data_IF_974073477599
#
_entry.id   IF_974073477599
#
_cell.length_a   1.000
_cell.length_b   1.000
_cell.length_c   1.000
_cell.angle_alpha   90.00
_cell.angle_beta   90.00
_cell.angle_gamma   90.00
#
_symmetry.space_group_name_H-M   'P 1'
#
loop_
_entity.id
_entity.type
_entity.pdbx_description
1 polymer ?
#
# COMPACT_ATOMS: atom_id res chain seq x y z
N UNK A 1 -1.29 42.47 -10.62
CA UNK A 1 -2.04 41.36 -10.11
C UNK A 1 -3.62 41.80 -10.36
N UNK A 2 -4.55 41.43 -11.04
CA UNK A 2 -5.70 41.62 -10.31
C UNK A 2 -6.05 41.78 -8.89
N UNK A 3 -6.66 42.87 -8.43
CA UNK A 3 -6.71 43.01 -7.04
C UNK A 3 -8.30 42.39 -6.61
N UNK A 4 -8.70 41.41 -5.26
CA UNK A 4 -9.86 41.12 -5.27
C UNK A 4 -10.86 39.84 -6.57
N UNK A 5 -11.99 39.97 -5.55
CA UNK A 5 -12.71 39.30 -6.51
C UNK A 5 -13.67 39.68 -7.71
N UNK A 6 -12.72 40.64 -8.15
CA UNK A 6 -13.11 41.49 -9.40
C UNK A 6 -13.83 41.23 -10.54
N UNK A 7 -14.25 39.73 -11.07
CA UNK A 7 -15.09 39.07 -11.58
C UNK A 7 -16.00 38.62 -10.80
N UNK A 8 -16.61 38.47 -9.74
CA UNK A 8 -17.61 38.52 -9.16
C UNK A 8 -18.16 39.88 -9.04
N UNK A 9 -17.39 40.76 -8.84
CA UNK A 9 -17.67 42.26 -8.80
C UNK A 9 -18.34 42.89 -10.12
N UNK A 10 -17.65 42.14 -11.19
CA UNK A 10 -18.34 42.65 -12.59
C UNK A 10 -19.53 42.01 -12.82
N UNK A 11 -19.79 40.50 -12.67
CA UNK A 11 -20.84 39.91 -12.55
C UNK A 11 -22.20 40.67 -11.63
N UNK A 12 -22.07 41.39 -10.32
CA UNK A 12 -23.16 41.90 -9.93
C UNK A 12 -23.60 43.15 -10.42
N UNK A 13 -22.40 44.00 -10.71
CA UNK A 13 -22.44 45.27 -11.67
C UNK A 13 -22.78 45.08 -13.07
N UNK A 14 -22.19 44.29 -13.80
CA UNK A 14 -23.21 44.36 -15.13
C UNK A 14 -23.68 43.02 -15.66
N UNK A 15 -23.72 42.45 -14.57
CA UNK A 15 -24.88 40.97 -14.70
C UNK A 15 -23.81 39.69 -15.72
N UNK A 16 -24.46 38.72 -16.16
CA UNK A 16 -23.99 37.64 -16.82
C UNK A 16 -24.73 37.86 -18.49
N UNK A 17 -23.68 37.50 -19.70
CA UNK A 17 -24.30 37.52 -20.66
C UNK A 17 -25.55 36.96 -20.54
N UNK A 18 -26.23 37.69 -21.42
CA UNK A 18 -28.11 37.39 -21.84
C UNK A 18 -28.25 36.08 -22.01
N UNK A 19 -27.69 35.44 -22.90
CA UNK A 19 -27.54 34.19 -23.36
C UNK A 19 -27.28 32.75 -22.24
N UNK A 20 -26.50 33.04 -21.16
CA UNK A 20 -25.90 32.54 -20.01
C UNK A 20 -26.86 31.18 -19.25
N UNK A 21 -27.93 31.61 -19.56
CA UNK A 21 -28.75 30.91 -18.46
C UNK A 21 -29.43 29.62 -19.62
N UNK A 22 -29.99 29.78 -20.99
CA UNK A 22 -29.79 29.12 -21.88
C UNK A 22 -29.27 28.21 -22.34
N UNK A 23 -27.62 28.71 -22.24
CA UNK A 23 -26.89 27.78 -22.92
C UNK A 23 -26.21 27.14 -21.29
N UNK A 24 -26.37 27.37 -20.51
CA UNK A 24 -26.59 26.39 -19.04
C UNK A 24 -27.10 25.13 -18.99
N UNK A 25 -28.69 25.75 -19.59
CA UNK A 25 -29.96 24.67 -19.11
C UNK A 25 -29.61 23.92 -20.91
N UNK A 26 -29.15 24.03 -21.73
CA UNK A 26 -29.28 23.42 -23.23
C UNK A 26 -27.88 22.29 -23.24
N UNK A 27 -27.04 22.78 -22.08
CA UNK A 27 -25.93 22.07 -22.09
C UNK A 27 -25.92 20.93 -20.83
N UNK A 28 -27.01 21.53 -19.82
CA UNK A 28 -27.46 20.18 -18.73
C UNK A 28 -27.93 19.17 -19.20
N UNK A 29 -29.32 19.79 -19.88
CA UNK A 29 -30.32 18.67 -20.88
C UNK A 29 -29.55 18.07 -22.02
N UNK A 30 -28.36 18.30 -22.91
CA UNK A 30 -27.71 17.22 -23.65
C UNK A 30 -26.75 16.51 -22.57
N UNK A 31 -26.75 16.71 -21.55
CA UNK A 31 -25.28 16.07 -21.04
C UNK A 31 -25.41 14.68 -20.89
N UNK A 32 -27.03 14.01 -20.93
CA UNK A 32 -26.91 12.27 -20.63
C UNK A 32 -26.41 12.10 -21.80
N UNK A 33 -27.18 12.16 -23.18
CA UNK A 33 -26.90 12.02 -24.45
C UNK A 33 -25.40 12.02 -24.54
N UNK A 34 -24.94 13.28 -24.45
CA UNK A 34 -23.36 13.41 -24.44
C UNK A 34 -22.50 12.04 -23.73
N UNK A 35 -23.57 11.63 -22.63
CA UNK A 35 -22.51 10.67 -21.90
C UNK A 35 -22.52 9.57 -22.17
N UNK A 36 -23.78 9.21 -23.12
CA UNK A 36 -24.15 7.41 -23.21
C UNK A 36 -23.07 7.55 -24.80
N UNK A 37 -22.99 8.95 -25.47
CA UNK A 37 -22.23 8.41 -27.02
C UNK A 37 -21.24 8.18 -26.42
N UNK A 38 -20.51 9.53 -25.30
CA UNK A 38 -18.63 8.93 -24.79
C UNK A 38 -18.47 7.57 -24.38
N UNK A 39 -19.96 6.47 -23.66
CA UNK A 39 -19.70 5.47 -23.03
C UNK A 39 -19.33 4.02 -24.82
N UNK A 40 -20.62 4.85 -25.36
CA UNK A 40 -20.13 3.87 -26.84
C UNK A 40 -19.02 4.31 -27.91
N UNK A 41 -18.98 5.57 -28.12
CA UNK A 41 -17.61 5.51 -28.84
C UNK A 41 -16.06 5.80 -28.48
N UNK A 42 -15.94 6.12 -27.05
CA UNK A 42 -14.20 5.72 -26.59
C UNK A 42 -14.12 4.58 -26.46
N UNK A 43 -12.63 4.60 -26.96
CA UNK A 43 -12.18 2.67 -26.99
C UNK A 43 -10.99 2.43 -26.21
N UNK A 44 -10.33 1.49 -25.85
CA UNK A 44 -9.22 1.44 -25.33
C UNK A 44 -8.88 1.88 -24.13
N UNK A 45 -7.99 2.16 -23.39
CA UNK A 45 -7.76 3.13 -21.77
C UNK A 45 -9.11 4.03 -21.77
N UNK A 46 -9.30 4.77 -22.58
CA UNK A 46 -10.08 6.07 -22.39
C UNK A 46 -11.50 5.27 -22.37
N UNK A 47 -11.77 4.42 -22.98
CA UNK A 47 -13.31 3.32 -22.20
C UNK A 47 -12.94 2.96 -21.24
N UNK A 48 -12.21 2.33 -20.98
CA UNK A 48 -11.16 1.86 -19.36
C UNK A 48 -11.44 2.71 -18.59
N UNK A 49 -10.80 3.73 -18.42
CA UNK A 49 -11.18 5.39 -17.11
C UNK A 49 -12.56 5.76 -17.43
N UNK A 50 -13.35 5.96 -18.51
CA UNK A 50 -14.57 6.59 -18.38
C UNK A 50 -15.34 5.57 -17.71
N UNK A 51 -15.95 4.50 -17.89
CA UNK A 51 -16.40 3.22 -17.24
C UNK A 51 -16.30 2.97 -15.86
N UNK A 52 -14.58 3.39 -15.47
CA UNK A 52 -14.20 3.01 -13.73
C UNK A 52 -14.52 4.67 -13.53
N UNK A 53 -14.69 6.01 -13.92
CA UNK A 53 -15.30 6.77 -13.04
C UNK A 53 -16.89 7.17 -13.14
N UNK A 54 -17.64 6.15 -14.09
CA UNK A 54 -19.01 6.13 -13.89
C UNK A 54 -19.60 5.09 -13.25
N UNK A 55 -18.74 4.05 -12.47
CA UNK A 55 -18.75 3.26 -11.75
C UNK A 55 -18.81 3.31 -9.60
N UNK A 56 -17.39 4.49 -10.01
CA UNK A 56 -17.19 5.55 -8.79
C UNK A 56 -18.25 6.15 -8.49
N UNK A 57 -18.96 6.97 -8.98
CA UNK A 57 -19.89 7.81 -9.04
C UNK A 57 -21.27 7.28 -9.03
N UNK A 58 -21.60 5.99 -9.37
CA UNK A 58 -23.14 5.22 -8.94
C UNK A 58 -22.29 4.52 -7.69
N UNK A 59 -21.23 4.40 -6.97
CA UNK A 59 -21.09 4.08 -6.05
C UNK A 59 -21.10 5.37 -4.62
N UNK A 60 -20.84 6.11 -4.92
CA UNK A 60 -20.97 7.58 -4.09
C UNK A 60 -22.57 8.07 -4.02
N UNK A 61 -22.99 8.53 -5.56
CA UNK A 61 -24.96 8.02 -5.32
C UNK A 61 -25.28 7.47 -4.37
N UNK A 62 -25.25 5.99 -4.65
CA UNK A 62 -25.89 4.79 -4.00
C UNK A 62 -25.39 4.93 -2.78
N UNK A 63 -24.23 5.77 -1.53
CA UNK A 63 -23.83 5.88 -0.46
C UNK A 63 -24.37 7.12 -0.09
N UNK A 64 -24.92 7.98 -0.71
CA UNK A 64 -25.82 9.30 -0.44
C UNK A 64 -26.84 9.24 -0.10
N UNK A 65 -27.64 8.29 -1.37
CA UNK A 65 -29.33 8.30 -0.95
C UNK A 65 -29.27 6.91 -0.07
N UNK A 66 -28.60 6.09 0.10
CA UNK A 66 -28.39 5.37 1.56
C UNK A 66 -28.07 5.70 2.46
N UNK A 67 -27.22 7.02 2.65
CA UNK A 67 -27.30 8.24 4.34
C UNK A 67 -28.48 8.63 4.39
N UNK A 68 -28.90 9.07 3.53
CA UNK A 68 -30.48 10.01 3.78
C UNK A 68 -31.14 9.05 3.96
N UNK A 69 -31.67 7.71 3.75
CA UNK A 69 -32.46 7.39 3.78
C UNK A 69 -32.24 6.46 5.04
N UNK A 70 -31.10 6.49 5.96
CA UNK A 70 -30.66 5.77 7.20
C UNK A 70 -30.95 6.66 8.32
N UNK A 71 -30.98 8.44 7.58
CA UNK A 71 -31.07 9.49 8.70
C UNK A 71 -32.59 9.60 8.47
N UNK A 72 -33.65 9.38 7.95
CA UNK A 72 -34.97 9.32 8.23
C UNK A 72 -35.36 8.50 8.92
N UNK A 73 -34.69 7.18 8.56
CA UNK A 73 -35.15 6.12 9.64
C UNK A 73 -34.60 6.22 11.44
N UNK A 74 -34.83 6.60 12.27
CA UNK A 74 -34.29 6.09 13.42
C UNK A 74 -34.32 4.87 13.49
N UNK A 75 -32.76 4.40 13.32
CA UNK A 75 -31.95 3.13 13.43
C UNK A 75 -31.83 3.05 15.62
N UNK A 76 -32.60 1.89 15.99
CA UNK A 76 -32.17 1.94 17.43
C UNK A 76 -30.53 1.11 17.38
N UNK A 77 -29.37 2.00 17.93
CA UNK A 77 -28.16 1.05 17.80
C UNK A 77 -28.53 0.43 18.51
N UNK A 78 -28.00 -1.15 17.81
CA UNK A 78 -28.09 -1.97 19.36
C UNK A 78 -26.83 -0.86 20.39
N UNK A 79 -27.49 -1.01 21.93
CA UNK A 79 -26.32 -0.57 22.95
C UNK A 79 -25.30 -1.00 22.53
N UNK A 80 -24.35 -0.79 22.88
CA UNK A 80 -23.26 -0.43 23.17
C UNK A 80 -22.67 -1.12 24.30
N UNK A 81 -22.16 -2.43 24.23
CA UNK A 81 -22.23 -3.43 25.51
C UNK A 81 -21.93 -2.74 26.56
N UNK A 82 -22.81 -2.56 28.00
CA UNK A 82 -22.82 -2.40 29.11
C UNK A 82 -21.52 -2.04 29.72
N UNK A 83 -20.95 -1.19 30.03
CA UNK A 83 -19.17 -1.49 30.93
C UNK A 83 -19.22 0.62 31.18
N UNK A 84 -19.38 1.39 31.64
CA UNK A 84 -18.83 2.30 32.33
C UNK A 84 -17.94 2.82 31.99
N UNK A 85 -17.07 3.51 31.58
CA UNK A 85 -15.65 4.12 31.23
C UNK A 85 -15.49 5.43 31.49
N UNK A 86 -14.71 5.45 32.63
CA UNK A 86 -14.43 7.01 32.65
C UNK A 86 -14.23 7.69 31.57
N UNK A 87 -15.16 9.18 31.69
CA UNK A 87 -14.76 10.04 30.30
C UNK A 87 -13.73 10.31 29.86
N UNK A 88 -11.94 9.89 30.14
CA UNK A 88 -11.20 10.07 29.54
C UNK A 88 -10.93 8.88 28.90
N UNK A 89 -11.52 7.79 28.78
CA UNK A 89 -11.60 6.59 28.22
C UNK A 89 -12.69 6.47 27.04
N UNK A 90 -13.70 7.00 26.99
CA UNK A 90 -14.46 7.06 26.67
C UNK A 90 -14.64 7.10 24.91
N UNK A 91 -13.21 8.61 24.00
CA UNK A 91 -12.93 8.45 23.05
C UNK A 91 -11.61 7.42 22.41
N UNK A 92 -11.21 6.79 23.64
CA UNK A 92 -9.74 6.11 23.32
C UNK A 92 -10.81 4.63 22.67
N UNK A 93 -10.47 4.53 21.14
CA UNK A 93 -10.75 3.35 20.81
C UNK A 93 -9.73 2.52 21.34
N UNK A 94 -10.88 0.89 22.00
CA UNK A 94 -10.50 0.28 23.03
C UNK A 94 -9.66 -0.30 22.45
N UNK A 95 -8.57 -0.24 22.62
CA UNK A 95 -6.67 -0.65 21.86
C UNK A 95 -6.83 -2.01 22.84
N UNK A 96 -7.17 -2.42 24.05
CA UNK A 96 -7.29 -3.76 24.97
C UNK A 96 -6.67 -4.77 24.54
N UNK A 97 -5.70 -5.06 23.94
CA UNK A 97 -5.27 -5.92 23.08
C UNK A 97 -4.07 -6.03 23.47
N UNK A 98 -3.62 -5.37 24.66
CA UNK A 98 -1.81 -5.17 25.31
C UNK A 98 -2.04 -6.71 26.05
N UNK A 99 -3.18 -6.71 27.01
CA UNK A 99 -3.09 -7.12 28.31
C UNK A 99 -3.65 -8.63 27.86
N UNK A 100 -4.34 -8.60 26.85
CA UNK A 100 -4.91 -10.47 25.97
C UNK A 100 -3.70 -10.83 25.56
N UNK A 101 -2.41 -9.73 24.85
CA UNK A 101 -1.36 -10.35 24.38
C UNK A 101 -0.48 -11.05 25.15
N UNK A 102 -0.26 -10.22 26.02
CA UNK A 102 0.55 -10.14 27.22
C UNK A 102 0.33 -11.82 27.79
N UNK A 103 -1.29 -11.78 28.34
CA UNK A 103 -1.71 -13.54 28.38
C UNK A 103 -1.53 -14.56 27.63
N UNK A 104 -1.94 -14.32 26.33
CA UNK A 104 -1.49 -15.23 25.59
C UNK A 104 -0.61 -15.52 24.95
N UNK A 105 0.92 -14.75 24.81
CA UNK A 105 2.07 -14.84 24.91
C UNK A 105 2.44 -16.03 25.76
N UNK A 106 2.05 -15.81 27.09
CA UNK A 106 2.23 -16.26 28.58
C UNK A 106 2.11 -17.75 28.28
N UNK A 107 0.56 -18.01 27.83
CA UNK A 107 -0.05 -19.51 27.39
C UNK A 107 0.49 -20.44 26.17
N UNK A 108 1.25 -18.95 25.29
CA UNK A 108 1.93 -19.71 24.09
C UNK A 108 3.13 -20.08 24.32
N UNK A 109 4.22 -19.43 25.42
CA UNK A 109 4.95 -20.50 25.43
C UNK A 109 5.40 -20.96 26.91
N UNK A 110 3.80 -21.45 27.28
CA UNK A 110 3.56 -22.88 27.80
C UNK A 110 3.23 -23.84 27.30
N UNK A 111 2.54 -23.35 25.89
CA UNK A 111 2.15 -24.58 24.81
C UNK A 111 3.69 -25.19 23.81
N UNK A 112 4.76 -24.92 24.55
CA UNK A 112 5.79 -25.69 24.16
C UNK A 112 5.90 -26.57 23.13
N UNK A 113 4.55 -27.48 22.41
CA UNK A 113 4.52 -28.19 21.82
C UNK A 113 3.80 -28.43 20.63
N UNK A 114 3.18 -27.11 20.75
CA UNK A 114 2.50 -27.25 19.43
C UNK A 114 2.77 -26.55 18.21
N UNK A 115 2.25 -27.07 17.49
CA UNK A 115 3.15 -26.83 15.78
C UNK A 115 3.03 -25.34 15.26
N UNK A 116 4.15 -24.78 15.66
CA UNK A 116 4.66 -23.44 15.76
C UNK A 116 4.96 -22.69 13.68
N UNK A 117 3.30 -23.20 13.23
CA UNK A 117 4.11 -22.79 12.11
C UNK A 117 3.70 -21.45 11.31
N UNK A 118 5.19 -21.25 10.87
CA UNK A 118 5.36 -19.95 10.32
C UNK A 118 4.45 -19.14 9.24
N UNK A 119 3.15 -18.04 9.45
CA UNK A 119 2.26 -17.32 8.44
C UNK A 119 2.50 -18.41 6.99
N UNK A 120 4.14 -18.44 6.33
CA UNK A 120 4.58 -18.68 5.07
C UNK A 120 5.31 -20.00 5.52
N UNK A 121 5.19 -20.93 5.21
CA UNK A 121 5.90 -22.17 5.61
C UNK A 121 6.73 -22.87 4.47
N UNK A 122 6.36 -22.50 3.45
CA UNK A 122 6.79 -23.22 1.92
C UNK A 122 6.95 -21.94 0.97
N UNK A 123 7.96 -21.51 0.64
CA UNK A 123 7.84 -20.48 -0.88
C UNK A 123 8.50 -21.55 -2.16
N UNK A 124 7.99 -20.48 -2.87
CA UNK A 124 8.95 -20.98 -4.01
C UNK A 124 9.94 -20.51 -4.44
N UNK A 125 10.69 -22.09 -4.70
CA UNK A 125 12.03 -22.56 -4.90
C UNK A 125 12.52 -21.37 -5.66
N UNK A 126 13.47 -20.86 -5.77
CA UNK A 126 14.95 -20.18 -6.83
C UNK A 126 15.79 -20.72 -7.02
N UNK A 127 16.09 -20.61 -8.41
CA UNK A 127 16.98 -21.45 -9.20
C UNK A 127 18.29 -20.21 -9.15
N UNK A 128 19.28 -20.74 -8.85
CA UNK A 128 20.74 -19.78 -8.87
C UNK A 128 20.61 -19.21 -9.82
N UNK A 129 20.20 -19.50 -11.39
CA UNK A 129 20.25 -18.83 -12.20
C UNK A 129 19.18 -17.21 -12.03
N UNK A 130 18.18 -17.26 -11.36
CA UNK A 130 17.52 -16.17 -11.10
C UNK A 130 17.88 -15.14 -10.15
N UNK A 131 18.98 -15.81 -9.34
CA UNK A 131 19.59 -15.32 -7.55
C UNK A 131 20.55 -14.45 -8.23
N UNK A 132 21.32 -15.30 -9.21
CA UNK A 132 22.67 -14.42 -9.49
C UNK A 132 22.83 -14.70 -11.23
N UNK A 133 23.36 -13.30 -11.11
CA UNK A 133 24.26 -12.71 -12.84
C UNK A 133 25.75 -13.36 -12.93
N UNK A 134 25.66 -14.03 -13.64
CA UNK A 134 27.12 -14.61 -14.32
C UNK A 134 28.19 -12.84 -14.64
N UNK A 135 29.20 -12.47 -13.80
CA UNK A 135 29.94 -11.71 -14.53
C UNK A 135 31.01 -11.91 -15.55
N UNK A 136 31.65 -11.44 -16.33
CA UNK A 136 32.37 -11.63 -17.10
C UNK A 136 33.94 -10.64 -16.75
N UNK A 137 34.70 -11.28 -17.48
CA UNK A 137 36.11 -10.46 -16.71
C UNK A 137 37.46 -10.81 -17.73
N UNK A 138 38.58 -9.75 -17.79
CA UNK A 138 38.89 -9.41 -18.76
C UNK A 138 38.72 -9.01 -19.79
N UNK A 139 40.30 -8.57 -20.17
CA UNK A 139 39.69 -7.83 -22.11
C UNK A 139 38.63 -8.96 -22.87
N UNK A 140 39.09 -9.88 -22.77
CA UNK A 140 38.42 -10.71 -23.61
C UNK A 140 37.39 -11.11 -23.21
N UNK A 141 36.61 -11.12 -21.84
CA UNK A 141 35.76 -11.37 -21.62
C UNK A 141 35.31 -12.70 -20.86
N UNK A 142 36.17 -14.00 -21.19
CA UNK A 142 36.29 -15.40 -21.36
C UNK A 142 36.24 -15.63 -19.81
N UNK A 143 36.65 -15.22 -18.75
CA UNK A 143 36.56 -15.58 -17.40
C UNK A 143 35.20 -15.26 -16.60
N UNK A 144 34.09 -15.96 -16.29
CA UNK A 144 33.10 -16.10 -15.91
C UNK A 144 32.84 -16.66 -14.67
N UNK A 145 33.71 -16.13 -13.83
CA UNK A 145 33.90 -16.78 -11.89
C UNK A 145 33.24 -16.08 -10.89
N UNK A 146 33.15 -14.40 -11.55
CA UNK A 146 32.33 -13.62 -10.65
C UNK A 146 30.39 -14.14 -11.09
N UNK A 147 30.05 -13.66 -9.52
CA UNK A 147 28.47 -13.60 -10.01
C UNK A 147 27.70 -12.61 -8.78
N UNK A 148 26.97 -11.59 -9.29
CA UNK A 148 26.37 -11.04 -9.03
C UNK A 148 24.90 -11.15 -8.28
N UNK A 149 24.83 -10.55 -6.83
CA UNK A 149 23.62 -10.97 -6.75
C UNK A 149 22.45 -10.16 -6.82
N UNK A 150 21.38 -10.75 -7.42
CA UNK A 150 20.53 -9.57 -8.56
C UNK A 150 19.32 -8.94 -7.41
N UNK A 151 19.22 -9.94 -6.36
CA UNK A 151 17.77 -9.73 -5.48
C UNK A 151 18.18 -8.91 -4.19
N UNK A 152 17.53 -8.27 -3.77
CA UNK A 152 17.57 -7.52 -2.17
C UNK A 152 18.76 -8.07 -1.34
N UNK A 153 19.48 -7.88 -0.83
CA UNK A 153 20.54 -8.21 0.57
C UNK A 153 20.25 -7.52 1.82
N UNK A 154 20.60 -8.07 2.60
CA UNK A 154 21.22 -7.79 4.13
C UNK A 154 22.29 -7.79 4.03
N UNK A 155 23.27 -6.72 4.61
CA UNK A 155 24.78 -6.32 5.10
C UNK A 155 24.93 -5.91 5.90
N UNK A 156 25.64 -6.06 7.40
CA UNK A 156 25.67 -6.01 8.38
C UNK A 156 26.47 -4.85 8.32
N UNK A 157 26.07 -4.08 9.67
CA UNK A 157 26.73 -2.53 9.57
C UNK A 157 28.53 -2.60 9.36
N UNK A 158 29.44 -3.46 9.44
CA UNK A 158 30.91 -3.66 10.21
C UNK A 158 31.17 -4.24 8.54
N UNK A 159 30.24 -3.74 7.53
CA UNK A 159 30.73 -4.81 6.37
C UNK A 159 31.64 -4.01 4.97
N UNK A 160 32.72 -4.71 4.90
CA UNK A 160 33.95 -4.13 4.42
C UNK A 160 33.88 -5.17 2.98
N UNK A 161 34.01 -4.43 1.83
CA UNK A 161 33.79 -5.64 0.57
C UNK A 161 35.41 -6.20 0.60
N UNK A 162 35.37 -7.27 0.02
CA UNK A 162 36.77 -7.82 -0.19
C UNK A 162 37.39 -7.59 -1.62
N UNK A 163 38.87 -7.10 -1.02
CA UNK A 163 39.21 -7.29 -2.87
C UNK A 163 39.09 -7.67 -4.28
N UNK A 164 38.93 -7.20 -5.37
CA UNK A 164 38.29 -7.54 -6.11
C UNK A 164 38.81 -8.89 -7.06
N UNK A 165 39.92 -9.10 -6.60
CA UNK A 165 40.71 -10.09 -6.86
C UNK A 165 39.52 -11.98 -6.25
N UNK A 166 39.44 -11.38 -5.05
CA UNK A 166 38.92 -12.51 -3.65
C UNK A 166 37.27 -12.26 -3.93
N UNK A 167 36.82 -11.02 -4.26
CA UNK A 167 35.18 -10.84 -4.30
C UNK A 167 34.38 -12.31 -5.43
N UNK A 168 34.49 -13.48 -4.96
CA UNK A 168 33.47 -14.19 -5.91
C UNK A 168 31.83 -13.39 -6.15
N UNK A 169 31.06 -13.38 -4.97
CA UNK A 169 30.07 -12.81 -4.83
C UNK A 169 29.70 -11.45 -4.87
N UNK A 170 28.93 -10.56 -5.45
CA UNK A 170 29.04 -9.03 -5.29
C UNK A 170 27.49 -8.55 -5.11
N UNK A 171 27.75 -8.79 -4.00
CA UNK A 171 26.26 -7.90 -3.43
C UNK A 171 26.42 -6.14 -3.54
N UNK A 172 25.44 -5.51 -4.71
CA UNK A 172 25.70 -4.45 -5.25
C UNK A 172 25.02 -3.44 -4.16
N UNK A 173 25.43 -2.21 -3.94
CA UNK A 173 25.06 -1.45 -2.86
C UNK A 173 23.86 -0.92 -2.92
N UNK A 174 23.01 -0.66 -3.70
CA UNK A 174 21.38 -0.62 -4.34
C UNK A 174 20.53 -1.49 -3.96
N UNK A 175 21.33 -2.43 -3.75
CA UNK A 175 20.25 -3.22 -3.05
C UNK A 175 20.60 -4.68 -1.73
N UNK A 176 21.31 -3.32 -0.78
CA UNK A 176 21.76 -3.50 0.29
C UNK A 176 20.49 -2.70 1.48
N UNK A 177 19.43 -3.62 1.59
CA UNK A 177 18.53 -3.03 2.91
C UNK A 177 18.90 -2.60 4.15
N UNK A 178 18.93 -1.86 4.83
CA UNK A 178 19.10 -1.84 6.54
C UNK A 178 17.86 -1.95 7.44
N UNK A 179 16.86 -1.31 6.86
CA UNK A 179 15.12 -1.34 7.32
C UNK A 179 14.20 -2.21 6.72
N UNK A 180 13.41 -2.50 7.88
CA UNK A 180 12.03 -3.43 6.86
C UNK A 180 10.78 -2.66 7.49
N UNK A 181 9.76 -2.90 6.83
CA UNK A 181 8.59 -2.48 7.09
C UNK A 181 8.06 -3.73 7.85
N UNK A 182 7.81 -3.60 9.16
CA UNK A 182 7.24 -5.20 9.72
C UNK A 182 5.81 -4.50 10.51
N UNK A 183 4.84 -5.58 10.41
CA UNK A 183 3.68 -5.16 10.34
C UNK A 183 3.26 -6.25 11.98
N UNK A 184 2.63 -5.64 12.65
CA UNK A 184 2.30 -6.52 13.62
C UNK A 184 0.80 -6.89 13.67
N UNK A 185 0.59 -8.14 13.47
CA UNK A 185 -0.90 -8.72 13.45
C UNK A 185 -2.10 -8.95 14.04
N UNK A 186 -1.67 -8.38 15.77
CA UNK A 186 -2.59 -7.59 16.53
C UNK A 186 -2.74 -6.37 16.57
N UNK A 187 -2.06 -5.37 16.53
CA UNK A 187 -2.27 -4.31 16.26
C UNK A 187 -2.54 -3.27 15.37
N UNK A 188 -2.33 -4.32 14.01
CA UNK A 188 -3.03 -3.61 12.66
C UNK A 188 -1.95 -2.41 12.44
N UNK A 189 -0.85 -2.35 12.80
CA UNK A 189 0.39 -1.09 12.75
C UNK A 189 1.10 -1.65 12.11
N UNK A 190 2.25 -0.49 10.78
CA UNK A 190 3.10 -0.89 10.33
C UNK A 190 4.45 -0.21 10.96
N UNK A 191 5.53 -0.76 11.29
CA UNK A 191 6.97 -0.34 11.34
C UNK A 191 8.08 -0.03 10.86
N UNK A 192 8.95 1.16 10.82
CA UNK A 192 10.02 0.71 9.98
C UNK A 192 10.96 0.75 10.35
N UNK A 193 11.32 -0.87 10.80
CA UNK A 193 12.70 -1.16 11.67
C UNK A 193 14.31 -1.25 11.37
N UNK A 194 14.86 -1.25 12.03
CA UNK A 194 15.95 -1.73 11.49
C UNK A 194 16.20 -3.40 11.38
N UNK A 195 17.08 -3.98 10.49
CA UNK A 195 17.10 -5.01 10.12
C UNK A 195 18.59 -5.89 11.60
N UNK A 196 18.35 -6.54 12.05
CA UNK A 196 19.69 -6.48 13.03
C UNK A 196 20.56 -7.95 12.11
N UNK A 197 19.56 -8.87 11.67
CA UNK A 197 20.50 -10.18 10.69
C UNK A 197 19.73 -11.04 10.39
N UNK A 198 19.89 -11.73 9.38
CA UNK A 198 19.35 -12.84 8.71
C UNK A 198 19.19 -14.75 9.19
N UNK A 199 18.76 -15.18 9.74
CA UNK A 199 18.74 -16.64 10.43
C UNK A 199 18.28 -17.21 9.70
N UNK A 200 17.63 -17.41 9.08
CA UNK A 200 17.13 -18.21 7.72
C UNK A 200 16.86 -17.76 6.59
N UNK A 201 17.01 -18.64 5.56
CA UNK A 201 16.54 -18.59 3.63
C UNK A 201 16.19 -20.04 3.89
N UNK A 202 14.62 -19.98 3.33
CA UNK A 202 14.15 -21.06 2.87
C UNK A 202 14.76 -22.13 1.85
N UNK A 203 15.33 -21.15 1.07
CA UNK A 203 16.21 -21.73 -0.27
C UNK A 203 17.57 -22.59 -0.21
N UNK A 204 18.37 -21.73 0.68
CA UNK A 204 19.32 -22.29 0.98
C UNK A 204 20.05 -21.45 1.74
N UNK A 205 21.09 -22.58 2.59
CA UNK A 205 21.93 -22.26 3.55
C UNK A 205 22.98 -20.92 3.25
N UNK A 206 23.65 -21.13 2.13
CA UNK A 206 24.42 -20.19 1.38
C UNK A 206 23.28 -18.75 1.03
N UNK A 207 22.26 -19.05 0.91
CA UNK A 207 21.97 -17.52 1.02
C UNK A 207 21.18 -16.81 2.28
N UNK A 208 21.10 -17.30 3.50
CA UNK A 208 21.39 -16.76 4.57
C UNK A 208 23.02 -16.50 4.98
N UNK A 209 23.80 -16.99 4.54
CA UNK A 209 24.91 -16.22 4.38
C UNK A 209 25.05 -14.87 3.52
N UNK A 210 24.64 -15.08 2.58
CA UNK A 210 24.47 -13.84 2.07
C UNK A 210 24.18 -12.71 1.80
N UNK A 211 23.01 -12.83 3.06
CA UNK A 211 21.87 -12.21 3.71
C UNK A 211 20.54 -11.97 2.47
#
# INVERSE_FOLDING_TARGET
>A
MPQNEYIERHKKLYGRRLDYEERKRKREAREPHKRAEKARKLRGIKAKLFNKERRNEKIQMKKKIKAHEERNVKQNTEKVAEGALPVYLLDRDVQSRAKVLSNMIKQKRKEKAGKWDVPIPKVRAQADAEVFKVLKSGKSKRKAWKRMVTKVTFVGENFTRKPPKYERFIRPMALRFKKAHVTHPELKATFCLPIIGVKKNPSSQMYTSLG
#
